data_IF_342943306408
#
_entry.id   IF_342943306408
#
_cell.length_a   1.000
_cell.length_b   1.000
_cell.length_c   1.000
_cell.angle_alpha   90.00
_cell.angle_beta   90.00
_cell.angle_gamma   90.00
#
_symmetry.space_group_name_H-M   'P 1'
#
loop_
_entity.id
_entity.type
_entity.pdbx_description
1 polymer ?
#
# COMPACT_ATOMS: atom_id res chain seq x y z
N UNK A 1 8.15 -17.02 2.68
CA UNK A 1 8.37 -15.86 3.77
C UNK A 1 7.43 -14.68 2.90
N UNK A 2 7.94 -14.31 2.04
CA UNK A 2 7.13 -13.00 1.32
C UNK A 2 5.40 -13.54 0.36
N UNK A 3 5.84 -14.66 0.19
CA UNK A 3 4.53 -15.00 -0.33
C UNK A 3 3.38 -14.84 0.90
N UNK A 4 3.78 -15.52 2.14
CA UNK A 4 2.42 -15.37 3.12
C UNK A 4 2.67 -13.45 3.73
N UNK A 5 3.40 -12.57 3.06
CA UNK A 5 3.27 -11.88 3.02
C UNK A 5 1.95 -11.11 2.03
N UNK A 6 2.38 -11.26 0.82
CA UNK A 6 1.52 -11.09 -0.24
C UNK A 6 -0.04 -11.72 -0.16
N UNK A 7 -0.13 -13.01 0.32
CA UNK A 7 -1.43 -13.88 0.61
C UNK A 7 -2.11 -12.88 1.61
N UNK A 8 -1.71 -12.34 2.96
CA UNK A 8 -1.80 -11.70 3.89
C UNK A 8 -2.09 -10.29 2.88
N UNK A 9 -2.23 -9.51 2.18
CA UNK A 9 -2.12 -8.57 1.67
C UNK A 9 -3.41 -8.68 0.81
N UNK A 10 -3.07 -9.69 -0.09
CA UNK A 10 -4.81 -9.83 -0.77
C UNK A 10 -5.54 -10.25 -0.30
N UNK A 11 -5.90 -10.74 1.25
CA UNK A 11 -6.27 -11.37 1.54
C UNK A 11 -7.70 -10.01 2.59
N UNK A 12 -7.07 -9.35 2.86
CA UNK A 12 -7.51 -8.00 3.31
C UNK A 12 -7.89 -7.00 2.56
N UNK A 13 -7.59 -6.87 1.11
CA UNK A 13 -8.09 -5.69 0.32
C UNK A 13 -9.82 -5.28 0.30
N UNK A 14 -10.11 -6.30 0.70
CA UNK A 14 -11.92 -6.37 0.56
C UNK A 14 -12.60 -5.73 1.92
N UNK A 15 -11.35 -6.17 3.10
CA UNK A 15 -12.05 -6.11 4.55
C UNK A 15 -13.15 -4.96 4.80
N UNK A 16 -12.28 -3.87 4.60
CA UNK A 16 -12.82 -2.48 4.63
C UNK A 16 -14.30 -2.19 3.51
N UNK A 17 -14.02 -2.49 2.62
CA UNK A 17 -14.97 -2.36 1.41
C UNK A 17 -16.63 -3.21 2.37
N UNK A 18 -16.38 -4.30 2.86
CA UNK A 18 -17.52 -5.03 3.25
C UNK A 18 -17.67 -3.96 4.30
N UNK A 19 -16.94 -3.71 5.15
CA UNK A 19 -17.45 -3.39 6.74
C UNK A 19 -18.12 -1.67 6.14
N UNK A 20 -17.23 -1.21 5.14
CA UNK A 20 -18.11 0.32 4.97
C UNK A 20 -19.39 0.22 4.17
N UNK A 21 -19.72 -1.16 2.80
CA UNK A 21 -20.91 -1.23 2.95
C UNK A 21 -21.81 -1.57 3.49
N UNK A 22 -21.91 -2.65 4.77
CA UNK A 22 -22.86 -2.70 5.71
C UNK A 22 -23.11 -1.74 6.51
N UNK A 23 -22.21 -0.87 7.18
CA UNK A 23 -22.54 0.47 7.51
C UNK A 23 -22.96 1.38 7.00
N UNK A 24 -22.67 1.64 5.48
CA UNK A 24 -23.59 2.65 5.01
C UNK A 24 -24.85 2.21 4.14
N UNK A 25 -25.34 0.96 4.51
CA UNK A 25 -26.08 0.50 3.62
C UNK A 25 -27.40 -0.04 4.95
N UNK A 26 -26.66 -0.92 5.97
CA UNK A 26 -27.67 -0.66 7.09
C UNK A 26 -27.55 -0.24 8.56
N UNK A 27 -26.51 0.57 8.40
CA UNK A 27 -25.85 1.44 9.27
C UNK A 27 -25.31 0.51 10.81
N UNK A 28 -24.73 -0.39 9.63
CA UNK A 28 -24.23 -1.38 10.96
C UNK A 28 -22.24 -1.42 11.32
N UNK A 29 -22.42 -0.74 12.30
CA UNK A 29 -21.27 0.19 12.71
C UNK A 29 -20.41 -0.60 13.57
N UNK A 30 -20.58 -1.98 14.31
CA UNK A 30 -20.17 -2.87 14.81
C UNK A 30 -19.38 -3.33 13.60
N UNK A 31 -19.99 -3.66 12.27
CA UNK A 31 -18.68 -4.23 11.13
C UNK A 31 -17.80 -3.75 11.13
N UNK A 32 -18.34 -2.52 10.60
CA UNK A 32 -17.12 -1.58 10.29
C UNK A 32 -15.99 -1.41 11.09
N UNK A 33 -16.18 -1.80 12.56
CA UNK A 33 -15.13 -1.20 13.18
C UNK A 33 -14.03 -2.48 13.24
N UNK A 34 -15.04 -3.70 13.37
CA UNK A 34 -14.21 -5.08 13.65
C UNK A 34 -13.34 -5.19 12.28
N UNK A 35 -14.03 -5.07 11.02
CA UNK A 35 -13.37 -4.70 9.91
C UNK A 35 -11.94 -3.97 9.41
N UNK A 36 -12.06 -2.93 10.26
CA UNK A 36 -11.00 -1.78 9.97
C UNK A 36 -9.84 -2.02 11.22
N UNK A 37 -10.35 -3.17 12.37
CA UNK A 37 -9.41 -3.65 13.00
C UNK A 37 -8.42 -4.87 12.67
N UNK A 38 -9.48 -5.65 11.87
CA UNK A 38 -8.64 -6.78 11.29
C UNK A 38 -8.06 -6.55 10.10
N UNK A 39 -8.38 -5.61 9.03
CA UNK A 39 -7.71 -4.65 8.13
C UNK A 39 -6.56 -4.46 8.37
N UNK A 40 -6.31 -3.34 9.27
CA UNK A 40 -5.37 -2.55 10.28
C UNK A 40 -4.29 -3.54 10.67
N UNK A 41 -4.48 -5.00 11.41
CA UNK A 41 -3.68 -6.07 11.96
C UNK A 41 -2.94 -6.55 10.84
N UNK A 42 -3.42 -6.96 9.30
CA UNK A 42 -3.65 -7.95 8.34
C UNK A 42 -2.26 -6.67 7.61
N UNK A 43 -2.65 -5.47 7.37
CA UNK A 43 -1.63 -4.25 6.97
C UNK A 43 -0.41 -4.85 7.32
N UNK A 44 -0.27 -4.74 9.08
CA UNK A 44 0.93 -4.31 9.52
C UNK A 44 1.67 -5.92 8.78
N UNK A 45 1.29 -7.00 9.34
CA UNK A 45 1.99 -8.56 9.07
C UNK A 45 1.95 -8.43 7.93
N UNK A 46 1.30 -7.90 6.31
CA UNK A 46 2.14 -7.86 5.26
C UNK A 46 2.87 -6.86 4.69
N UNK A 47 3.25 -6.03 5.84
CA UNK A 47 4.26 -4.79 5.46
C UNK A 47 5.49 -5.20 4.69
N UNK A 48 5.22 -4.17 3.50
CA UNK A 48 6.40 -4.92 2.50
C UNK A 48 7.70 -3.18 2.84
N UNK A 49 8.65 -4.10 2.59
CA UNK A 49 10.24 -2.51 1.95
C UNK A 49 9.42 -2.13 1.24
N UNK A 50 9.73 -0.61 1.68
CA UNK A 50 10.06 0.48 1.43
C UNK A 50 8.31 1.34 2.06
N UNK A 51 7.44 0.91 2.69
CA UNK A 51 6.16 1.36 3.10
C UNK A 51 6.47 1.68 4.70
N UNK A 52 7.79 1.87 5.04
CA UNK A 52 7.97 2.16 6.74
C UNK A 52 7.22 3.83 6.97
N UNK A 53 7.83 4.50 5.63
CA UNK A 53 7.06 5.94 5.92
C UNK A 53 5.55 6.07 5.94
N UNK A 54 4.93 5.14 5.70
CA UNK A 54 3.49 5.17 5.96
C UNK A 54 3.27 4.85 7.54
N UNK A 55 3.94 3.79 7.99
CA UNK A 55 3.62 3.21 9.33
C UNK A 55 2.85 4.49 10.27
N UNK A 56 2.94 5.38 10.37
CA UNK A 56 2.12 6.81 11.43
C UNK A 56 0.82 6.94 10.53
N UNK A 57 0.52 6.70 9.10
CA UNK A 57 -0.49 6.57 8.62
C UNK A 57 -1.24 5.80 9.40
N UNK A 58 -0.77 4.28 9.08
CA UNK A 58 -1.51 3.27 9.19
C UNK A 58 -2.01 3.02 11.22
N UNK A 59 -0.64 3.93 11.59
CA UNK A 59 -1.01 3.87 12.85
C UNK A 59 -2.41 4.61 13.24
N UNK A 60 -2.87 5.69 12.47
CA UNK A 60 -3.74 6.59 12.30
C UNK A 60 -5.08 5.74 12.01
N UNK A 61 -4.73 4.65 11.38
CA UNK A 61 -6.17 3.68 10.72
C UNK A 61 -6.47 2.53 12.04
N UNK A 62 -5.14 2.43 12.83
CA UNK A 62 -5.61 1.36 13.96
C UNK A 62 -5.88 2.49 15.50
N UNK A 63 -5.22 3.73 15.03
CA UNK A 63 -6.75 4.33 16.04
C UNK A 63 -8.12 4.71 16.13
N UNK A 64 -8.27 4.64 14.49
CA UNK A 64 -9.61 4.80 14.12
C UNK A 64 -10.65 3.14 14.57
N UNK A 65 -9.65 2.30 14.90
CA UNK A 65 -10.43 0.94 15.46
C UNK A 65 -10.23 1.01 17.07
N UNK A 66 -9.92 1.48 17.76
CA UNK A 66 -9.00 1.70 18.83
C UNK A 66 -7.81 0.73 19.46
N UNK A 67 -7.12 0.26 18.60
CA UNK A 67 -6.35 -0.69 18.26
C UNK A 67 -4.69 -0.11 19.05
N UNK A 68 -4.66 0.47 20.09
CA UNK A 68 -3.44 0.80 20.98
C UNK A 68 -2.65 -0.18 21.01
N UNK A 69 -2.55 -1.17 20.94
CA UNK A 69 -1.41 -2.57 20.93
C UNK A 69 -0.97 -2.34 19.37
N UNK A 70 -1.80 -2.61 18.11
CA UNK A 70 -0.88 -2.41 16.94
C UNK A 70 -0.10 -0.97 16.75
N UNK A 71 -0.90 0.52 16.95
CA UNK A 71 -0.08 1.46 17.56
C UNK A 71 1.03 1.15 17.79
N UNK A 72 1.02 0.70 19.37
CA UNK A 72 2.78 0.87 19.69
C UNK A 72 3.48 -0.25 18.84
N UNK A 73 3.25 -0.99 17.98
CA UNK A 73 3.56 -1.62 17.41
C UNK A 73 4.23 -1.30 16.33
N UNK A 74 3.44 -0.02 15.52
CA UNK A 74 3.30 0.68 14.29
C UNK A 74 4.84 1.87 14.75
N UNK A 75 4.27 2.60 15.90
CA UNK A 75 5.14 3.69 16.33
C UNK A 75 5.89 3.41 17.65
N UNK A 76 7.28 2.57 17.86
CA UNK A 76 7.80 2.50 18.25
C UNK A 76 8.38 3.80 19.12
N UNK A 77 8.77 3.64 20.51
CA UNK A 77 8.94 4.45 21.35
C UNK A 77 10.26 5.78 21.01
N UNK A 78 11.52 4.50 21.15
CA UNK A 78 12.90 5.14 20.83
C UNK A 78 13.09 5.45 19.16
N UNK A 79 12.28 5.66 18.92
CA UNK A 79 12.54 5.85 17.03
C UNK A 79 11.82 7.45 16.96
N UNK A 80 13.20 8.40 16.83
CA UNK A 80 13.14 9.43 15.70
C UNK A 80 12.81 9.40 14.17
N UNK A 81 11.52 9.70 13.73
CA UNK A 81 11.17 8.66 12.46
C UNK A 81 12.20 8.93 11.58
N UNK A 82 12.62 7.68 10.81
CA UNK A 82 13.56 6.96 9.81
C UNK A 82 14.41 8.45 9.27
N UNK A 83 15.73 8.55 8.97
CA UNK A 83 16.47 9.54 8.06
C UNK A 83 16.46 9.76 7.12
N UNK A 84 16.08 8.51 6.47
CA UNK A 84 15.28 8.14 5.04
C UNK A 84 14.11 8.65 4.63
N UNK A 85 13.32 8.49 5.15
CA UNK A 85 11.47 8.65 5.14
C UNK A 85 11.84 10.29 4.64
N UNK A 86 10.63 10.48 3.69
CA UNK A 86 10.56 11.93 3.14
C UNK A 86 10.22 12.36 3.78
N UNK A 87 10.19 13.90 3.94
CA UNK A 87 10.26 15.03 4.31
C UNK A 87 8.86 15.16 5.37
N UNK A 88 7.98 15.06 4.41
CA UNK A 88 6.73 15.12 5.03
C UNK A 88 6.48 14.10 5.92
N UNK A 89 6.89 12.87 5.85
CA UNK A 89 6.45 11.65 6.37
C UNK A 89 7.57 11.55 7.79
N UNK A 90 8.64 12.04 7.64
CA UNK A 90 9.68 12.29 8.94
C UNK A 90 8.78 13.41 10.35
N UNK A 91 8.26 14.62 9.80
CA UNK A 91 7.66 15.58 10.42
C UNK A 91 6.44 15.24 10.98
N UNK A 92 5.49 14.62 10.16
CA UNK A 92 4.28 14.79 10.74
C UNK A 92 4.47 12.93 11.44
N UNK A 93 5.08 12.27 11.08
CA UNK A 93 5.24 10.88 12.27
C UNK A 93 6.02 11.24 13.58
N UNK A 94 6.96 12.04 12.99
CA UNK A 94 7.74 12.62 14.91
C UNK A 94 6.57 13.32 15.81
N UNK A 95 5.63 14.06 15.08
CA UNK A 95 4.61 14.79 16.02
C UNK A 95 3.73 13.80 16.11
N UNK A 96 3.30 13.15 15.59
CA UNK A 96 2.07 12.14 15.76
C UNK A 96 2.35 11.07 17.04
N UNK A 97 3.82 10.51 17.04
CA UNK A 97 5.05 9.80 18.02
C UNK A 97 5.18 10.56 19.31
N UNK A 98 5.33 11.85 18.97
CA UNK A 98 5.73 12.66 20.19
C UNK A 98 4.40 13.18 21.15
N UNK A 99 3.16 13.05 20.51
CA UNK A 99 1.70 13.52 21.01
C UNK A 99 1.39 12.00 21.79
N UNK A 100 1.32 10.77 21.29
CA UNK A 100 0.77 9.65 21.54
C UNK A 100 1.69 9.17 22.86
N UNK A 101 3.18 9.44 22.63
CA UNK A 101 3.97 9.06 23.94
C UNK A 101 4.04 10.03 25.21
N UNK A 102 3.91 11.27 24.24
CA UNK A 102 3.59 12.56 25.73
C UNK A 102 5.27 13.01 25.94
N UNK A 103 6.08 13.00 24.56
CA UNK A 103 7.23 12.96 24.38
C UNK A 103 7.31 14.42 24.36
N UNK A 104 8.03 15.10 24.91
CA UNK A 104 8.66 16.60 25.63
C UNK A 104 9.23 17.33 24.55
N UNK A 105 10.61 16.20 24.50
CA UNK A 105 11.76 16.66 23.78
C UNK A 105 11.48 16.35 22.03
N UNK A 106 10.96 15.25 22.15
CA UNK A 106 10.91 14.78 20.17
C UNK A 106 9.52 15.61 20.00
N UNK A 107 8.46 16.00 20.56
CA UNK A 107 7.75 17.15 20.50
C UNK A 107 8.43 18.47 20.47
N UNK A 108 9.09 18.96 20.81
CA UNK A 108 9.80 20.50 20.67
C UNK A 108 10.46 20.01 19.53
N UNK A 109 11.10 19.64 19.11
CA UNK A 109 12.09 19.41 17.97
C UNK A 109 11.36 18.92 16.32
N UNK A 110 9.93 18.15 16.80
CA UNK A 110 9.25 18.41 15.32
C UNK A 110 8.42 19.33 15.36
N UNK A 111 7.94 20.22 16.20
CA UNK A 111 6.88 21.59 16.57
C UNK A 111 7.83 22.27 15.25
N UNK A 112 9.54 22.47 15.47
CA UNK A 112 10.37 23.11 14.94
C UNK A 112 10.41 23.06 13.64
N UNK A 113 10.88 21.72 13.53
CA UNK A 113 10.68 21.34 11.78
C UNK A 113 9.00 21.52 11.61
N UNK A 114 8.00 21.56 11.81
CA UNK A 114 6.63 21.83 10.82
C UNK A 114 6.77 23.12 11.03
N UNK A 115 7.00 24.14 11.72
CA UNK A 115 7.07 25.48 11.27
C UNK A 115 7.70 25.30 10.26
N UNK A 116 8.92 24.99 9.71
CA UNK A 116 9.36 25.22 8.69
C UNK A 116 8.87 24.59 7.54
N UNK A 117 8.11 23.33 8.02
CA UNK A 117 7.06 22.40 6.69
C UNK A 117 6.35 23.18 6.48
N UNK A 118 5.52 24.02 7.21
CA UNK A 118 4.13 24.62 6.81
C UNK A 118 4.29 26.16 5.72
N UNK A 119 5.66 26.54 5.98
CA UNK A 119 6.01 27.42 5.04
C UNK A 119 6.24 27.09 3.54
N UNK A 120 6.73 25.42 3.74
CA UNK A 120 6.61 25.32 2.12
C UNK A 120 5.55 24.74 1.29
N UNK A 121 5.96 24.61 0.17
CA UNK A 121 4.49 24.10 -0.77
C UNK A 121 4.29 22.88 -0.89
N UNK A 122 3.14 22.05 -0.10
CA UNK A 122 2.92 21.09 0.14
C UNK A 122 1.74 20.42 -0.71
N UNK A 123 1.19 19.54 -0.73
CA UNK A 123 -0.54 19.21 -1.05
C UNK A 123 -1.01 19.90 0.16
N UNK A 124 -2.41 19.83 0.46
CA UNK A 124 -3.14 20.40 1.20
C UNK A 124 -3.39 19.94 2.45
N UNK A 125 -3.61 18.59 1.71
CA UNK A 125 -3.78 17.29 3.27
C UNK A 125 -2.85 17.19 4.25
N UNK A 126 -1.58 17.33 3.30
CA UNK A 126 -0.29 17.33 4.43
C UNK A 126 -0.46 18.62 5.47
N UNK A 127 -0.55 20.03 4.87
CA UNK A 127 -0.74 20.86 5.61
C UNK A 127 -1.51 21.22 6.82
N UNK A 128 -2.51 20.83 6.27
CA UNK A 128 -3.84 20.70 7.46
C UNK A 128 -3.39 19.37 8.28
N UNK A 129 -2.86 18.50 7.90
CA UNK A 129 -2.58 17.60 9.00
C UNK A 129 -1.73 18.00 10.28
N UNK A 130 -0.89 18.82 9.30
CA UNK A 130 0.62 19.10 10.07
C UNK A 130 -0.02 20.06 11.44
N UNK A 131 -0.72 21.17 10.55
CA UNK A 131 -1.46 22.16 11.47
C UNK A 131 -2.76 21.78 12.32
N UNK A 132 -2.96 20.58 12.07
CA UNK A 132 -3.93 19.90 13.30
C UNK A 132 -2.83 19.45 14.37
N UNK A 133 -1.81 18.72 14.14
CA UNK A 133 -1.06 17.81 14.65
C UNK A 133 -0.20 18.81 15.84
N UNK A 134 0.07 20.21 15.58
CA UNK A 134 0.69 21.47 16.04
C UNK A 134 -0.20 22.32 16.82
N UNK A 135 -2.24 22.14 16.12
CA UNK A 135 -2.53 22.74 17.57
C UNK A 135 -3.27 21.68 18.68
N UNK A 136 -2.61 20.28 18.24
CA UNK A 136 -3.11 19.63 19.64
C UNK A 136 -2.12 19.35 20.18
N UNK A 137 -0.74 19.40 20.08
CA UNK A 137 0.43 20.04 20.64
C UNK A 137 0.14 20.76 21.27
N UNK A 138 -0.32 22.42 20.93
CA UNK A 138 -0.31 23.21 21.52
C UNK A 138 -2.04 23.33 22.78
N UNK A 139 -2.78 22.43 22.77
CA UNK A 139 -4.05 21.71 23.02
C UNK A 139 -4.74 23.06 22.31
N UNK A 140 -4.80 23.79 21.72
CA UNK A 140 -5.68 24.90 20.81
C UNK A 140 -6.97 23.99 20.30
N UNK A 141 -7.49 23.34 21.23
CA UNK A 141 -8.74 22.96 21.05
C UNK A 141 -9.85 23.18 20.31
N UNK A 142 -10.28 24.36 20.23
CA UNK A 142 -11.29 25.51 19.65
C UNK A 142 -10.99 25.40 18.17
N UNK A 143 -10.10 24.85 17.87
CA UNK A 143 -9.38 24.95 16.18
C UNK A 143 -9.69 23.39 15.34
N UNK A 144 -9.57 22.45 16.54
CA UNK A 144 -9.53 20.81 16.19
C UNK A 144 -10.52 20.46 15.06
N UNK A 145 -11.98 21.14 15.55
CA UNK A 145 -13.17 20.31 14.77
C UNK A 145 -13.06 20.98 13.35
N UNK A 146 -12.44 22.22 13.19
CA UNK A 146 -12.71 22.80 11.57
C UNK A 146 -11.58 22.30 10.56
N UNK A 147 -10.23 21.87 11.94
CA UNK A 147 -9.46 21.58 10.87
C UNK A 147 -9.42 20.13 10.39
N UNK A 148 -10.25 18.89 11.04
CA UNK A 148 -10.90 17.66 10.47
C UNK A 148 -11.44 17.91 9.79
N UNK A 149 -12.58 19.19 9.69
CA UNK A 149 -13.42 19.18 8.70
C UNK A 149 -13.07 19.46 7.27
N UNK A 150 -11.38 20.28 7.06
CA UNK A 150 -10.80 20.32 6.63
C UNK A 150 -10.03 19.47 5.51
N UNK A 151 -9.44 18.50 6.74
CA UNK A 151 -8.88 17.08 6.18
C UNK A 151 -9.37 15.88 5.60
N UNK A 152 -10.62 16.28 6.35
CA UNK A 152 -11.92 14.79 5.96
C UNK A 152 -12.13 15.71 4.44
N UNK A 153 -12.50 17.11 3.63
CA UNK A 153 -13.12 17.77 2.66
C UNK A 153 -11.38 16.90 1.97
N UNK A 154 -10.35 17.28 2.21
CA UNK A 154 -9.21 17.14 1.54
C UNK A 154 -8.60 15.71 0.95
N UNK A 155 -9.06 14.85 2.20
CA UNK A 155 -9.11 13.86 1.32
C UNK A 155 -9.83 12.73 0.83
N UNK A 156 -11.48 13.60 0.73
CA UNK A 156 -12.47 13.01 -0.03
C UNK A 156 -12.08 13.53 -1.58
N UNK A 157 -11.12 14.35 -1.74
CA UNK A 157 -10.48 14.78 -3.20
C UNK A 157 -9.64 14.86 -3.55
N UNK A 158 -9.01 14.26 -2.94
CA UNK A 158 -7.66 13.79 -3.16
C UNK A 158 -7.16 12.45 -3.51
N UNK A 159 -6.50 11.98 -4.13
CA UNK A 159 -6.12 9.96 -3.94
C UNK A 159 -4.78 10.36 -3.41
N UNK A 160 -3.98 11.11 -2.84
CA UNK A 160 -2.92 11.17 -1.94
C UNK A 160 -2.85 10.14 -1.26
N UNK A 161 -3.76 9.71 -0.24
CA UNK A 161 -3.77 8.85 0.59
C UNK A 161 -3.99 7.46 0.02
N UNK A 162 -4.75 7.04 -0.99
CA UNK A 162 -5.48 6.07 -1.38
C UNK A 162 -3.57 5.81 -2.27
N UNK A 163 -2.77 6.70 -2.64
CA UNK A 163 -1.93 6.33 -3.14
C UNK A 163 -0.58 5.27 -2.73
N UNK A 164 -0.68 6.11 -1.30
CA UNK A 164 0.34 5.60 -0.48
C UNK A 164 -0.29 4.68 0.70
N UNK A 165 -1.25 4.54 0.88
CA UNK A 165 -1.83 3.50 2.04
C UNK A 165 -2.61 2.25 1.65
N UNK A 166 -3.40 2.16 0.09
CA UNK A 166 -4.35 0.93 -0.56
C UNK A 166 -3.77 1.04 -2.07
N UNK A 167 -4.04 -0.38 -2.53
CA UNK A 167 -3.98 -0.88 -3.87
C UNK A 167 -6.06 -0.79 -4.12
N UNK A 168 -6.12 0.08 -3.66
CA UNK A 168 -8.10 -0.03 -3.53
C UNK A 168 -8.31 0.24 -5.19
N UNK A 169 -9.50 -1.03 -5.20
CA UNK A 169 -9.70 -1.19 -6.38
C UNK A 169 -11.01 -0.27 -6.53
N UNK A 170 -11.82 0.18 -5.63
CA UNK A 170 -13.15 0.76 -5.58
C UNK A 170 -12.66 2.18 -4.39
N UNK A 171 -11.82 3.02 -4.57
CA UNK A 171 -11.82 4.20 -4.30
C UNK A 171 -13.20 4.94 -3.68
N UNK A 172 -14.44 4.45 -4.16
CA UNK A 172 -15.51 5.36 -4.12
C UNK A 172 -15.94 5.09 -2.70
N UNK A 173 -16.06 3.57 -2.22
CA UNK A 173 -16.22 3.32 -0.93
C UNK A 173 -15.12 3.60 0.07
N UNK A 174 -13.81 3.87 -0.13
CA UNK A 174 -12.66 3.99 0.33
C UNK A 174 -13.07 5.93 1.29
N UNK A 175 -12.97 6.33 -0.08
CA UNK A 175 -13.13 8.15 0.04
C UNK A 175 -15.11 7.97 0.97
N UNK A 176 -16.04 7.25 1.29
CA UNK A 176 -16.94 7.12 1.77
C UNK A 176 -16.70 7.55 3.20
N UNK A 177 -15.73 6.44 4.12
CA UNK A 177 -15.25 6.73 5.21
C UNK A 177 -14.11 7.43 5.53
N UNK A 178 -13.99 8.69 6.24
CA UNK A 178 -12.37 8.72 6.61
C UNK A 178 -11.65 8.54 7.75
N UNK A 179 -10.99 6.86 7.56
CA UNK A 179 -10.49 6.28 8.57
C UNK A 179 -9.02 7.60 9.18
N UNK A 180 -8.54 8.14 8.13
CA UNK A 180 -7.35 8.68 8.60
C UNK A 180 -7.83 9.76 9.69
N UNK A 181 -9.08 10.72 9.17
CA UNK A 181 -9.63 11.28 10.15
C UNK A 181 -10.28 10.82 11.18
N UNK A 182 -11.15 9.93 11.20
CA UNK A 182 -11.09 9.19 12.64
C UNK A 182 -9.77 8.87 13.08
N UNK A 183 -9.01 8.48 13.27
CA UNK A 183 -7.79 8.60 13.70
C UNK A 183 -7.19 9.70 14.12
N UNK A 184 -6.97 10.46 13.41
CA UNK A 184 -6.37 12.05 13.97
C UNK A 184 -7.60 12.80 15.16
N UNK A 185 -9.00 12.08 15.06
CA UNK A 185 -10.31 12.64 16.11
C UNK A 185 -9.71 11.54 17.60
N UNK A 186 -9.62 10.66 17.42
CA UNK A 186 -8.96 9.67 18.38
C UNK A 186 -7.74 9.64 19.13
N UNK A 187 -6.97 9.97 18.39
CA UNK A 187 -5.43 10.92 19.11
C UNK A 187 -5.79 12.01 19.80
N UNK A 188 -6.43 13.00 19.09
CA UNK A 188 -7.06 14.14 20.37
C UNK A 188 -7.75 13.12 21.52
N UNK A 189 -8.58 12.03 21.50
CA UNK A 189 -8.96 12.03 22.99
C UNK A 189 -7.87 11.14 23.31
N UNK A 190 -7.14 10.47 22.98
CA UNK A 190 -5.50 9.62 23.56
C UNK A 190 -4.99 10.59 24.34
N UNK A 191 -4.76 12.09 23.77
CA UNK A 191 -3.97 13.51 24.14
C UNK A 191 -4.74 14.08 25.35
N UNK A 192 -6.13 14.68 25.67
CA UNK A 192 -6.27 15.79 25.91
C UNK A 192 -7.15 14.79 27.12
N UNK A 193 -7.29 15.81 28.19
CA UNK A 193 -8.09 15.08 29.09
C UNK A 193 -9.70 15.03 28.74
N UNK A 194 -10.65 14.45 29.34
CA UNK A 194 -12.00 14.05 29.11
C UNK A 194 -12.15 15.10 28.63
N UNK A 195 -12.79 16.16 29.85
CA UNK A 195 -12.55 17.33 29.98
C UNK A 195 -12.69 18.26 28.41
N UNK A 196 -11.35 18.77 28.18
CA UNK A 196 -10.92 19.00 27.12
C UNK A 196 -11.70 18.29 25.90
N UNK A 197 -11.61 16.93 25.69
CA UNK A 197 -12.11 16.40 24.49
C UNK A 197 -12.90 16.58 24.61
N UNK A 198 -14.31 16.45 25.52
CA UNK A 198 -15.85 16.71 25.12
C UNK A 198 -16.47 17.77 24.94
N UNK A 199 -15.53 19.43 24.97
CA UNK A 199 -15.67 20.22 24.09
C UNK A 199 -15.34 20.65 22.62
N UNK A 200 -15.08 19.50 22.15
CA UNK A 200 -14.24 19.13 20.36
C UNK A 200 -15.78 18.96 19.96
N UNK A 201 -16.30 19.78 19.12
CA UNK A 201 -17.37 19.33 18.28
C UNK A 201 -16.93 18.32 17.16
N UNK A 202 -17.74 17.21 16.29
CA UNK A 202 -17.36 16.34 15.59
C UNK A 202 -17.39 17.48 14.69
N UNK A 203 -16.62 16.50 13.84
CA UNK A 203 -16.60 17.17 12.51
C UNK A 203 -17.64 17.22 11.52
N UNK A 204 -18.40 17.87 10.66
CA UNK A 204 -18.85 18.38 9.62
C UNK A 204 -19.05 18.20 7.92
N UNK A 205 -17.96 17.00 7.88
CA UNK A 205 -17.72 16.47 6.74
C UNK A 205 -18.36 14.91 6.46
N UNK A 206 -19.48 14.85 5.44
CA UNK A 206 -20.40 13.39 5.30
C UNK A 206 -19.35 12.24 5.31
N UNK A 207 -17.56 12.35 4.32
CA UNK A 207 -17.14 11.40 4.95
C UNK A 207 -16.37 10.81 6.95
N UNK A 208 -16.74 12.19 7.59
CA UNK A 208 -16.79 11.74 8.95
C UNK A 208 -18.07 11.47 9.30
N UNK A 209 -18.48 9.52 9.79
CA UNK A 209 -19.33 9.24 10.25
C UNK A 209 -19.84 9.04 11.53
N UNK A 210 -20.32 10.16 12.04
CA UNK A 210 -20.46 10.15 13.35
C UNK A 210 -21.27 8.96 14.06
N UNK A 211 -22.10 8.31 13.91
CA UNK A 211 -22.75 6.86 14.23
C UNK A 211 -21.18 5.73 14.71
N UNK A 212 -20.39 6.36 13.72
CA UNK A 212 -19.47 5.09 13.63
C UNK A 212 -17.96 5.44 15.10
N UNK A 213 -18.25 6.98 14.92
CA UNK A 213 -17.88 7.71 15.99
C UNK A 213 -18.19 7.15 17.54
N UNK A 214 -19.71 7.70 17.58
CA UNK A 214 -20.73 7.22 18.26
C UNK A 214 -20.24 5.61 19.15
N UNK A 215 -20.26 5.06 18.15
CA UNK A 215 -19.82 2.96 17.99
C UNK A 215 -18.44 3.53 18.97
N UNK A 216 -17.37 3.81 18.15
CA UNK A 216 -16.03 3.43 18.20
C UNK A 216 -15.53 3.99 20.48
N UNK A 217 -16.60 5.05 20.35
CA UNK A 217 -16.42 5.40 22.03
C UNK A 217 -16.92 4.35 22.77
N UNK A 218 -18.37 3.79 22.76
CA UNK A 218 -18.54 2.80 23.12
C UNK A 218 -17.80 1.58 23.32
N UNK A 219 -17.71 1.32 22.77
CA UNK A 219 -16.77 -0.07 22.17
C UNK A 219 -15.24 0.00 22.39
N UNK A 220 -14.92 1.05 22.70
CA UNK A 220 -13.51 1.46 24.08
C UNK A 220 -13.57 1.27 25.39
N UNK A 221 -14.62 1.58 25.89
CA UNK A 221 -15.52 1.42 27.50
C UNK A 221 -15.76 -0.20 27.70
N UNK A 222 -15.77 -0.86 26.56
CA UNK A 222 -15.65 -1.91 27.01
C UNK A 222 -15.09 -3.34 26.60
N UNK A 223 -13.92 -2.67 26.05
CA UNK A 223 -12.34 -3.55 25.59
C UNK A 223 -11.64 -3.58 26.33
N UNK A 224 -11.32 -2.73 27.66
CA UNK A 224 -10.84 -2.77 28.74
C UNK A 224 -11.14 -4.05 29.35
N UNK A 225 -12.14 -4.84 29.63
CA UNK A 225 -12.22 -5.48 30.57
C UNK A 225 -12.08 -7.44 29.59
N UNK A 226 -11.51 -7.82 28.84
CA UNK A 226 -10.65 -9.05 28.44
C UNK A 226 -11.33 -9.23 26.81
N UNK A 227 -9.73 -9.42 26.07
CA UNK A 227 -10.12 -10.47 25.30
C UNK A 227 -10.34 -10.31 23.49
N UNK A 228 -9.13 -10.19 22.61
CA UNK A 228 -9.59 -10.17 21.41
C UNK A 228 -11.10 -10.15 21.20
N UNK A 229 -12.06 -9.00 20.88
CA UNK A 229 -12.64 -9.06 19.82
C UNK A 229 -13.06 -10.25 18.61
N UNK A 230 -14.03 -10.91 18.60
CA UNK A 230 -14.27 -11.87 17.14
C UNK A 230 -13.91 -11.29 16.33
N UNK A 231 -13.10 -11.87 15.26
CA UNK A 231 -12.84 -11.45 14.32
C UNK A 231 -14.26 -11.35 13.10
N UNK A 232 -14.29 -10.34 12.39
CA UNK A 232 -15.10 -9.73 11.23
C UNK A 232 -15.39 -10.72 10.27
N UNK A 233 -13.97 -11.24 9.93
CA UNK A 233 -14.28 -12.51 9.03
C UNK A 233 -13.15 -13.26 9.68
N UNK A 234 -13.84 -14.59 9.64
CA UNK A 234 -12.85 -15.82 10.04
C UNK A 234 -12.63 -16.60 8.74
N UNK A 235 -11.57 -16.60 8.33
CA UNK A 235 -10.94 -17.28 6.90
C UNK A 235 -11.26 -18.91 7.00
N UNK A 236 -11.59 -19.50 5.70
CA UNK A 236 -11.90 -20.94 6.13
C UNK A 236 -11.06 -21.68 4.99
N UNK A 237 -11.13 -22.91 5.06
CA UNK A 237 -10.25 -23.77 3.88
C UNK A 237 -8.59 -23.46 4.41
N UNK A 238 -8.16 -23.27 2.80
CA UNK A 238 -6.71 -22.66 2.50
C UNK A 238 -6.40 -21.52 3.46
N UNK A 239 -6.96 -20.62 3.54
CA UNK A 239 -6.89 -19.37 4.00
C UNK A 239 -7.24 -18.93 5.76
N UNK A 240 -7.44 -20.55 5.96
CA UNK A 240 -7.69 -20.62 7.92
C UNK A 240 -6.59 -20.07 8.45
N UNK A 241 -5.40 -20.20 8.34
CA UNK A 241 -4.09 -19.79 8.87
C UNK A 241 -4.61 -18.12 9.00
N UNK A 242 -4.90 -17.20 8.29
CA UNK A 242 -4.94 -15.86 8.48
C UNK A 242 -5.78 -15.57 9.45
N UNK A 243 -6.69 -16.44 10.26
CA UNK A 243 -7.16 -16.00 11.76
C UNK A 243 -5.78 -16.00 12.88
N UNK A 244 -5.08 -16.79 12.64
CA UNK A 244 -3.83 -16.55 13.62
C UNK A 244 -2.67 -15.59 13.31
N UNK A 245 -3.03 -15.09 12.51
CA UNK A 245 -2.01 -13.39 12.38
C UNK A 245 -1.59 -12.46 13.27
N UNK A 246 -3.28 -12.19 13.35
CA UNK A 246 -3.52 -10.82 14.18
C UNK A 246 -3.06 -11.14 15.55
N UNK A 247 -2.34 -11.94 16.27
CA UNK A 247 -2.48 -12.80 17.56
C UNK A 247 -0.42 -13.27 17.27
N UNK A 248 -0.07 -12.95 15.78
CA UNK A 248 1.47 -13.46 15.72
C UNK A 248 2.23 -12.21 15.50
N UNK A 249 1.65 -10.75 15.65
CA UNK A 249 1.77 -9.79 15.04
C UNK A 249 3.43 -9.66 16.13
N UNK A 250 4.75 -9.25 15.14
CA UNK A 250 5.78 -8.61 15.72
C UNK A 250 5.78 -7.23 16.10
N UNK A 251 6.33 -7.06 17.08
CA UNK A 251 7.03 -5.40 17.69
C UNK A 251 7.98 -4.65 16.49
N UNK A 252 7.62 -4.37 15.52
CA UNK A 252 8.71 -3.27 14.47
C UNK A 252 10.60 -3.57 15.07
N UNK A 253 11.27 -3.77 14.52
CA UNK A 253 12.95 -4.11 14.71
C UNK A 253 13.24 -2.97 14.19
N UNK A 254 14.01 -2.12 14.51
CA UNK A 254 14.55 -1.11 13.97
C UNK A 254 16.11 -1.40 14.14
N UNK A 255 16.74 -1.09 12.68
CA UNK A 255 18.26 -1.24 12.65
C UNK A 255 18.75 0.41 12.04
N UNK A 256 20.13 0.67 12.32
CA UNK A 256 21.28 1.28 11.71
C UNK A 256 21.88 0.77 10.84
N UNK A 257 22.07 1.38 9.41
CA UNK A 257 22.99 0.81 8.44
C UNK A 257 24.66 1.66 9.01
N UNK A 258 25.08 1.63 8.28
CA UNK A 258 26.77 1.94 8.15
C UNK A 258 26.55 3.56 8.82
N UNK A 259 26.22 4.21 7.37
CA UNK A 259 25.93 5.37 7.62
C UNK A 259 24.86 6.26 9.08
N UNK A 260 24.58 5.16 10.01
CA UNK A 260 23.64 5.52 10.98
C UNK A 260 21.69 5.71 10.86
N UNK A 261 21.58 5.78 9.37
CA UNK A 261 20.55 5.84 8.98
C UNK A 261 19.44 4.49 9.76
N UNK A 262 18.69 5.04 9.97
CA UNK A 262 17.57 3.97 10.98
C UNK A 262 16.97 2.92 9.59
N UNK A 263 16.10 2.02 9.91
CA UNK A 263 15.19 1.46 8.91
C UNK A 263 15.00 0.00 9.59
N UNK A 264 13.61 -0.51 9.56
CA UNK A 264 13.00 -1.19 9.81
C UNK A 264 13.60 -2.82 8.94
N UNK A 265 14.35 -3.87 10.05
CA UNK A 265 14.67 -4.96 9.80
C UNK A 265 13.15 -5.95 9.56
N UNK A 266 13.25 -6.00 8.45
CA UNK A 266 11.84 -6.79 7.42
C UNK A 266 12.05 -8.35 7.42
N UNK A 267 13.49 -8.87 7.53
CA UNK A 267 13.68 -9.80 7.90
C UNK A 267 13.53 -10.61 9.34
N UNK A 268 13.64 -9.59 10.56
CA UNK A 268 13.54 -10.44 11.85
C UNK A 268 12.14 -9.99 11.94
N UNK A 269 11.28 -9.25 10.98
CA UNK A 269 9.90 -9.09 11.21
C UNK A 269 9.29 -10.17 10.84
N UNK A 270 9.67 -10.88 9.21
CA UNK A 270 8.67 -12.01 8.94
C UNK A 270 9.65 -13.20 9.58
N UNK A 271 10.49 -13.26 10.04
CA UNK A 271 11.03 -14.39 10.86
C UNK A 271 9.63 -14.95 12.21
N UNK A 272 9.64 -13.50 12.98
CA UNK A 272 9.13 -13.59 14.08
C UNK A 272 7.72 -14.00 14.03
N UNK A 273 6.99 -13.27 12.45
CA UNK A 273 5.62 -13.53 12.31
C UNK A 273 5.08 -14.85 12.13
N UNK A 274 6.67 -15.92 11.39
CA UNK A 274 6.39 -17.16 10.57
C UNK A 274 6.79 -17.91 11.18
N UNK A 275 7.25 -17.76 12.60
CA UNK A 275 8.38 -18.75 13.63
C UNK A 275 7.03 -19.16 14.25
N UNK A 276 6.20 -18.15 14.58
CA UNK A 276 4.64 -18.30 15.28
C UNK A 276 3.73 -19.21 14.15
N UNK A 277 3.43 -18.61 12.83
CA UNK A 277 2.90 -19.52 12.15
C UNK A 277 3.46 -20.92 11.68
N UNK A 278 4.45 -20.76 11.29
CA UNK A 278 4.92 -22.13 11.00
C UNK A 278 4.04 -23.48 12.05
N UNK A 279 3.68 -23.08 13.61
CA UNK A 279 3.38 -23.99 14.30
C UNK A 279 1.80 -24.37 14.05
N UNK A 280 1.15 -23.69 13.36
CA UNK A 280 -0.28 -23.75 12.46
C UNK A 280 -0.59 -24.58 11.53
N UNK A 281 -1.52 -26.01 11.62
CA UNK A 281 -2.00 -26.77 10.89
C UNK A 281 -2.41 -26.22 9.63
N UNK A 282 -3.19 -25.34 10.06
CA UNK A 282 -3.97 -24.64 8.46
C UNK A 282 -2.78 -23.79 7.76
N UNK A 283 -1.83 -22.79 8.39
CA UNK A 283 -0.27 -22.81 7.13
C UNK A 283 0.34 -23.96 6.84
N UNK A 284 0.50 -24.84 7.82
CA UNK A 284 1.37 -25.90 7.03
C UNK A 284 0.72 -26.81 6.15
N UNK A 285 -0.44 -26.86 6.02
CA UNK A 285 -1.55 -27.43 4.78
C UNK A 285 -1.62 -26.43 3.64
N UNK A 286 -1.59 -25.02 3.89
CA UNK A 286 -1.54 -24.26 2.41
C UNK A 286 0.03 -24.30 1.66
N UNK A 287 1.36 -24.34 2.91
CA UNK A 287 2.85 -24.42 2.71
C UNK A 287 2.98 -26.22 2.04
N UNK A 288 2.03 -26.77 2.24
CA UNK A 288 2.54 -28.38 1.27
C UNK A 288 1.57 -27.74 0.27
N UNK A 289 0.48 -27.74 -0.15
CA UNK A 289 -0.48 -27.86 -1.08
C UNK A 289 0.18 -26.87 -2.01
N UNK A 290 1.45 -27.01 -2.78
CA UNK A 290 1.41 -26.26 -4.10
C UNK A 290 1.24 -26.86 -4.68
N UNK A 291 0.20 -26.02 -5.61
CA UNK A 291 -0.07 -25.76 -6.80
C UNK A 291 0.83 -25.47 -7.98
N UNK A 292 -0.20 -25.85 -9.36
CA UNK A 292 0.93 -25.37 -10.25
C UNK A 292 1.23 -23.72 -10.08
N UNK A 293 0.68 -23.10 -9.93
CA UNK A 293 0.30 -21.55 -9.48
C UNK A 293 1.31 -21.12 -8.88
N UNK A 294 1.70 -22.14 -7.72
CA UNK A 294 2.69 -21.31 -6.66
C UNK A 294 4.02 -21.92 -7.14
N UNK A 295 4.16 -22.67 -7.97
CA UNK A 295 5.76 -23.67 -8.97
C UNK A 295 5.86 -21.77 -9.69
N UNK A 296 4.74 -21.14 -9.99
CA UNK A 296 4.95 -20.56 -11.34
C UNK A 296 5.58 -19.24 -10.81
N UNK A 297 4.97 -19.29 -9.85
CA UNK A 297 5.42 -17.83 -8.59
C UNK A 297 6.50 -17.67 -7.98
N UNK A 298 6.71 -18.96 -7.89
CA UNK A 298 7.81 -19.09 -5.95
C UNK A 298 8.71 -20.36 -6.41
N UNK A 299 8.76 -21.33 -7.35
CA UNK A 299 9.68 -22.10 -7.43
C UNK A 299 10.61 -22.23 -8.70
N UNK A 300 11.61 -22.85 -8.92
CA UNK A 300 12.39 -23.21 -10.12
C UNK A 300 11.47 -23.59 -11.08
N UNK A 301 12.51 -23.71 -12.41
CA UNK A 301 11.41 -23.81 -13.70
C UNK A 301 11.11 -25.45 -13.36
N UNK A 302 12.60 -26.61 -13.23
CA UNK A 302 12.54 -27.67 -13.38
C UNK A 302 11.14 -28.24 -12.29
N UNK A 303 11.53 -27.33 -11.00
CA UNK A 303 9.85 -27.62 -9.88
C UNK A 303 8.29 -27.61 -10.92
N UNK A 304 8.35 -26.13 -11.35
CA UNK A 304 7.05 -26.11 -12.13
C UNK A 304 6.67 -27.12 -13.29
N UNK A 305 7.47 -27.45 -14.01
CA UNK A 305 7.56 -28.42 -15.05
C UNK A 305 6.64 -29.84 -14.43
N UNK A 306 7.18 -30.22 -13.39
CA UNK A 306 6.82 -31.36 -12.14
C UNK A 306 5.38 -31.07 -11.93
N UNK A 307 4.79 -29.68 -11.86
CA UNK A 307 3.11 -29.35 -11.57
C UNK A 307 2.93 -29.29 -12.52
N UNK A 308 3.24 -29.24 -13.59
CA UNK A 308 2.70 -28.34 -14.69
C UNK A 308 2.09 -29.55 -15.59
N UNK A 309 0.59 -29.03 -16.12
CA UNK A 309 0.09 -30.47 -16.71
C UNK A 309 -0.29 -29.71 -17.96
N UNK A 310 -0.13 -30.04 -19.06
CA UNK A 310 -0.96 -29.59 -20.61
C UNK A 310 -2.33 -29.36 -20.62
N UNK A 311 -2.67 -27.90 -21.12
CA UNK A 311 -3.66 -27.25 -20.69
C UNK A 311 -3.77 -26.65 -19.64
N UNK A 312 -2.75 -26.06 -18.75
CA UNK A 312 -3.17 -25.31 -17.63
C UNK A 312 -2.66 -24.00 -17.66
N UNK A 313 -1.91 -23.84 -19.28
CA UNK A 313 -1.51 -22.68 -19.99
C UNK A 313 -2.84 -21.89 -20.35
N UNK A 314 -3.85 -22.77 -20.55
CA UNK A 314 -4.85 -21.72 -20.79
C UNK A 314 -5.83 -22.04 -19.79
N UNK A 315 -5.42 -22.58 -18.57
CA UNK A 315 -6.53 -22.33 -17.30
C UNK A 315 -6.18 -20.91 -16.72
N UNK A 316 -7.31 -20.63 -15.96
CA UNK A 316 -7.38 -19.59 -14.28
C UNK A 316 -7.21 -20.13 -13.15
N UNK A 317 -6.39 -19.74 -12.85
CA UNK A 317 -6.04 -19.67 -11.15
C UNK A 317 -6.67 -18.27 -10.38
N UNK A 318 -7.64 -18.37 -9.64
CA UNK A 318 -8.01 -17.48 -8.86
C UNK A 318 -7.80 -16.40 -9.93
N UNK A 319 -8.33 -16.17 -10.77
CA UNK A 319 -9.19 -15.42 -11.66
C UNK A 319 -7.63 -14.97 -12.90
N UNK A 320 -6.42 -15.56 -12.62
CA UNK A 320 -5.75 -15.62 -13.54
C UNK A 320 -4.86 -16.40 -14.29
N UNK A 321 -4.26 -15.94 -15.53
CA UNK A 321 -3.70 -16.95 -16.21
C UNK A 321 -2.17 -17.47 -15.71
N UNK A 322 -1.50 -18.65 -15.85
CA UNK A 322 -0.14 -18.63 -15.01
C UNK A 322 0.88 -17.77 -15.48
N UNK A 323 1.02 -17.50 -16.45
CA UNK A 323 1.86 -16.69 -16.78
C UNK A 323 1.83 -15.21 -15.81
N UNK A 324 0.62 -14.39 -15.53
CA UNK A 324 0.92 -13.92 -14.63
C UNK A 324 1.41 -14.04 -13.19
N UNK A 325 1.66 -15.23 -12.58
CA UNK A 325 2.55 -15.55 -11.75
C UNK A 325 3.80 -16.13 -12.27
N UNK A 326 4.18 -16.65 -13.59
CA UNK A 326 5.18 -16.52 -13.67
C UNK A 326 6.07 -14.95 -13.89
N UNK A 327 5.56 -14.30 -14.64
CA UNK A 327 6.18 -12.51 -14.77
C UNK A 327 6.33 -12.24 -12.89
N UNK A 328 5.69 -12.54 -11.86
CA UNK A 328 6.01 -12.35 -10.24
C UNK A 328 7.07 -13.07 -9.69
N UNK A 329 7.59 -14.01 -10.62
CA UNK A 329 8.90 -14.91 -9.90
C UNK A 329 10.01 -14.24 -9.44
N UNK A 330 10.08 -14.02 -8.14
CA UNK A 330 11.51 -13.38 -7.75
C UNK A 330 12.98 -13.89 -8.11
N UNK A 331 12.73 -15.21 -8.39
CA UNK A 331 14.17 -16.06 -8.85
C UNK A 331 13.63 -15.53 -10.65
N UNK A 332 15.19 -14.89 -10.95
CA UNK A 332 15.15 -14.39 -12.27
C UNK A 332 15.11 -15.52 -13.52
N UNK A 333 15.84 -16.76 -13.11
CA UNK A 333 16.09 -17.62 -13.95
C UNK A 333 14.72 -18.44 -14.26
N UNK A 334 14.05 -18.59 -13.36
CA UNK A 334 12.59 -19.02 -13.30
C UNK A 334 11.64 -18.59 -14.15
N UNK A 335 11.49 -17.08 -13.81
CA UNK A 335 10.46 -16.00 -14.55
C UNK A 335 10.89 -16.10 -15.77
N UNK A 336 11.69 -15.60 -16.21
CA UNK A 336 12.26 -15.82 -17.99
C UNK A 336 11.62 -17.53 -18.60
N UNK A 337 12.15 -18.33 -17.70
CA UNK A 337 12.47 -19.58 -18.14
C UNK A 337 10.83 -20.04 -18.12
N UNK A 338 10.05 -20.04 -17.19
CA UNK A 338 8.88 -20.02 -17.24
C UNK A 338 7.68 -19.54 -18.01
N UNK A 339 7.81 -17.79 -18.23
CA UNK A 339 7.07 -17.05 -18.84
C UNK A 339 7.22 -17.33 -20.31
N UNK A 340 8.58 -18.10 -21.07
CA UNK A 340 8.91 -18.21 -22.31
C UNK A 340 8.54 -19.42 -22.19
N UNK A 341 8.34 -20.59 -21.54
CA UNK A 341 7.69 -21.66 -22.18
C UNK A 341 5.87 -22.05 -21.93
N UNK A 342 5.54 -21.52 -21.30
CA UNK A 342 3.89 -20.54 -21.31
C UNK A 342 3.68 -19.85 -22.32
N UNK A 343 4.22 -18.94 -23.00
CA UNK A 343 3.99 -18.14 -23.83
C UNK A 343 4.17 -19.22 -25.51
N UNK A 344 5.30 -19.94 -25.46
CA UNK A 344 5.69 -21.42 -26.63
C UNK A 344 4.40 -21.82 -26.77
N UNK A 345 3.44 -22.38 -25.77
CA UNK A 345 2.65 -23.29 -25.22
C UNK A 345 1.10 -22.32 -25.31
N UNK A 346 1.32 -21.26 -25.75
CA UNK A 346 0.32 -20.30 -26.42
C UNK A 346 -0.95 -20.30 -24.98
N UNK A 347 -0.56 -19.37 -24.14
CA UNK A 347 -1.03 -19.05 -22.89
C UNK A 347 -2.01 -17.31 -23.34
N UNK A 348 -2.82 -17.69 -23.05
CA UNK A 348 -3.26 -15.69 -23.08
C UNK A 348 -2.88 -14.85 -22.73
N UNK A 349 -2.70 -13.48 -22.90
CA UNK A 349 -1.84 -12.49 -22.46
C UNK A 349 -2.54 -11.53 -22.09
N UNK A 350 -3.79 -11.38 -22.51
CA UNK A 350 -4.43 -10.06 -22.50
C UNK A 350 -5.42 -10.69 -20.89
N UNK A 351 -5.48 -9.61 -20.10
CA UNK A 351 -6.44 -9.63 -19.00
C UNK A 351 -7.73 -10.04 -18.95
N UNK A 352 -8.18 -10.61 -18.57
CA UNK A 352 -9.56 -10.84 -18.37
C UNK A 352 -10.77 -9.62 -18.17
N UNK A 353 -10.04 -8.62 -17.43
CA UNK A 353 -11.18 -7.59 -17.01
C UNK A 353 -10.24 -6.12 -17.42
N UNK A 354 -10.75 -5.39 -17.77
CA UNK A 354 -10.06 -3.89 -18.91
C UNK A 354 -9.93 -3.09 -17.53
N UNK A 355 -10.00 -3.79 -16.33
CA UNK A 355 -9.45 -3.23 -14.78
C UNK A 355 -8.43 -3.68 -14.02
N UNK A 356 -7.67 -4.98 -14.50
CA UNK A 356 -6.35 -5.45 -14.05
C UNK A 356 -4.87 -5.01 -14.48
N UNK A 357 -4.47 -5.20 -13.96
CA UNK A 357 -2.55 -4.80 -14.80
C UNK A 357 -2.79 -5.83 -15.61
N UNK A 358 -1.78 -5.28 -16.65
CA UNK A 358 -1.48 -6.20 -17.66
C UNK A 358 0.02 -6.73 -17.44
N UNK A 359 0.33 -7.71 -18.29
CA UNK A 359 1.34 -8.05 -17.87
C UNK A 359 2.67 -7.32 -17.83
N UNK A 360 2.69 -6.34 -17.98
CA UNK A 360 4.00 -5.48 -18.19
C UNK A 360 3.96 -5.09 -16.74
N UNK A 361 3.03 -4.75 -15.78
CA UNK A 361 2.76 -4.04 -14.95
C UNK A 361 3.33 -5.61 -13.90
N UNK A 362 2.72 -6.71 -14.14
CA UNK A 362 3.80 -7.89 -12.96
C UNK A 362 5.20 -7.88 -13.28
N UNK A 363 5.36 -7.78 -14.51
CA UNK A 363 6.74 -7.73 -15.15
C UNK A 363 7.80 -6.91 -13.89
N UNK A 364 7.19 -5.76 -14.15
CA UNK A 364 8.07 -4.11 -14.11
C UNK A 364 8.11 -3.63 -12.51
N UNK A 365 6.90 -4.29 -12.04
CA UNK A 365 6.94 -3.89 -10.59
C UNK A 365 7.87 -5.20 -9.54
N UNK A 366 8.75 -5.91 -10.07
CA UNK A 366 9.56 -6.94 -9.42
C UNK A 366 11.15 -6.19 -9.05
N UNK A 367 11.26 -6.49 -7.99
CA UNK A 367 12.73 -5.19 -7.46
C UNK A 367 13.68 -6.07 -8.40
N UNK A 368 13.68 -7.18 -9.17
CA UNK A 368 15.19 -7.67 -10.16
C UNK A 368 15.54 -7.79 -11.34
N UNK A 369 15.67 -7.39 -11.82
CA UNK A 369 15.77 -7.61 -13.55
C UNK A 369 17.19 -7.73 -13.87
N UNK A 370 17.38 -8.67 -14.96
CA UNK A 370 18.07 -9.01 -15.97
C UNK A 370 17.55 -8.58 -17.49
N UNK A 371 18.24 -6.60 -17.46
CA UNK A 371 17.15 -5.83 -18.60
C UNK A 371 17.52 -6.11 -19.79
N UNK A 372 18.37 -7.11 -20.15
CA UNK A 372 18.49 -7.90 -21.36
C UNK A 372 17.60 -8.73 -21.64
N UNK A 373 17.21 -9.50 -20.84
CA UNK A 373 16.31 -10.62 -20.37
C UNK A 373 14.81 -10.34 -20.57
N UNK A 374 14.91 -9.23 -19.59
CA UNK A 374 13.85 -8.34 -19.22
C UNK A 374 13.24 -7.87 -20.43
N UNK A 375 13.65 -7.15 -21.37
CA UNK A 375 13.78 -6.28 -22.71
C UNK A 375 13.25 -7.64 -23.97
N UNK A 376 14.44 -8.60 -24.08
CA UNK A 376 13.60 -10.14 -24.78
C UNK A 376 12.24 -10.34 -24.27
N UNK A 377 11.88 -10.27 -23.27
CA UNK A 377 10.31 -11.55 -22.75
C UNK A 377 9.69 -10.43 -23.21
N UNK A 378 9.74 -8.73 -23.52
CA UNK A 378 8.20 -7.38 -23.13
C UNK A 378 8.64 -7.76 -24.66
N UNK A 379 9.50 -7.88 -26.10
CA UNK A 379 9.02 -8.39 -27.36
C UNK A 379 8.60 -9.35 -27.50
N UNK A 380 8.57 -10.42 -26.65
CA UNK A 380 8.12 -11.40 -26.88
C UNK A 380 6.21 -11.47 -26.37
N UNK A 381 6.39 -10.82 -25.11
CA UNK A 381 5.16 -9.82 -24.49
C UNK A 381 3.93 -9.86 -25.86
N UNK A 382 4.51 -8.51 -26.50
CA UNK A 382 4.03 -7.55 -27.80
C UNK A 382 4.33 -8.43 -28.70
N UNK A 383 4.83 -9.37 -29.12
CA UNK A 383 4.36 -10.26 -30.52
C UNK A 383 3.14 -10.78 -29.88
N UNK A 384 3.15 -11.13 -28.55
CA UNK A 384 1.46 -12.30 -28.50
C UNK A 384 0.53 -11.58 -27.96
N UNK A 385 1.02 -10.74 -28.43
CA UNK A 385 -0.68 -8.94 -28.02
C UNK A 385 -0.50 -8.30 -26.55
N UNK A 386 0.31 -8.44 -25.85
CA UNK A 386 0.26 -7.61 -24.75
C UNK A 386 0.22 -5.76 -25.14
N UNK A 387 -0.74 -5.23 -24.67
CA UNK A 387 -1.13 -4.16 -24.61
C UNK A 387 -0.01 -3.13 -23.71
N UNK A 388 0.52 -2.45 -24.51
CA UNK A 388 1.63 -1.73 -23.84
C UNK A 388 1.09 -0.47 -23.76
N UNK A 389 0.20 0.48 -23.85
CA UNK A 389 -0.93 1.35 -23.43
C UNK A 389 -1.37 0.61 -22.06
N UNK A 390 -1.87 -0.48 -21.69
CA UNK A 390 -2.85 -1.23 -20.85
C UNK A 390 -2.98 -0.26 -19.39
N UNK A 391 -3.74 0.71 -19.10
CA UNK A 391 -3.74 1.12 -17.85
C UNK A 391 -4.16 0.39 -17.02
N UNK A 392 -3.56 -0.22 -15.81
CA UNK A 392 -3.46 -1.06 -14.58
C UNK A 392 -3.84 0.14 -13.37
N UNK A 393 -3.81 -0.51 -12.31
CA UNK A 393 -4.30 -0.05 -10.72
C UNK A 393 -3.28 1.33 -10.79
N UNK A 394 -4.43 2.29 -10.47
CA UNK A 394 -4.44 3.57 -10.14
C UNK A 394 -4.33 4.13 -11.20
N UNK A 395 -4.69 3.98 -12.43
CA UNK A 395 -4.81 4.07 -13.91
C UNK A 395 -3.06 4.99 -14.33
N UNK A 396 -2.40 3.45 -13.57
CA UNK A 396 -0.83 3.78 -14.10
C UNK A 396 -0.51 3.17 -15.80
N UNK A 397 0.50 3.86 -16.58
CA UNK A 397 1.14 2.79 -17.52
C UNK A 397 1.95 1.91 -17.18
N UNK A 398 2.39 0.78 -18.13
CA UNK A 398 3.32 0.14 -17.89
C UNK A 398 4.60 0.76 -18.16
N UNK A 399 4.92 2.19 -18.62
CA UNK A 399 5.83 2.73 -18.44
C UNK A 399 5.97 3.29 -16.92
N UNK A 400 5.29 3.86 -16.62
CA UNK A 400 5.11 4.29 -15.11
C UNK A 400 5.84 3.78 -14.30
N UNK A 401 5.90 2.32 -14.34
CA UNK A 401 6.07 1.37 -13.41
C UNK A 401 7.46 1.03 -13.82
N UNK A 402 7.78 1.25 -15.21
CA UNK A 402 9.37 0.87 -15.64
C UNK A 402 10.19 2.28 -15.37
N UNK A 403 9.45 3.62 -14.97
CA UNK A 403 10.11 4.94 -14.76
C UNK A 403 10.52 4.54 -13.42
N UNK A 404 9.51 3.77 -12.52
CA UNK A 404 9.75 3.49 -10.91
C UNK A 404 11.04 2.41 -10.84
N UNK A 405 11.18 1.56 -11.81
CA UNK A 405 12.37 0.43 -11.69
C UNK A 405 13.75 1.17 -10.75
N UNK A 406 14.52 0.81 -9.98
CA UNK A 406 15.68 0.73 -8.92
C UNK A 406 16.82 0.79 -9.79
N UNK A 407 16.66 0.81 -11.27
CA UNK A 407 18.15 1.01 -11.59
C UNK A 407 18.30 2.29 -12.53
N UNK A 408 19.47 2.88 -12.96
CA UNK A 408 20.06 3.89 -13.38
C UNK A 408 19.33 3.77 -15.07
N UNK A 409 19.17 5.06 -15.14
CA UNK A 409 18.47 5.70 -16.57
C UNK A 409 20.08 4.71 -17.52
N UNK A 410 20.90 4.45 -17.47
CA UNK A 410 21.87 3.91 -18.29
C UNK A 410 21.45 2.54 -18.44
N UNK A 411 21.47 1.61 -17.44
CA UNK A 411 20.61 0.28 -17.55
C UNK A 411 19.27 0.02 -17.82
N UNK A 412 18.21 1.08 -17.71
CA UNK A 412 16.83 1.05 -18.75
C UNK A 412 16.96 1.36 -19.68
N UNK A 413 18.11 2.05 -20.17
CA UNK A 413 17.90 2.28 -21.57
C UNK A 413 17.46 1.47 -22.70
N UNK A 414 17.88 0.10 -22.70
CA UNK A 414 16.97 -0.74 -23.62
C UNK A 414 15.49 -0.80 -23.65
N UNK A 415 15.13 -0.75 -22.08
CA UNK A 415 13.99 -0.87 -22.30
C UNK A 415 13.61 0.37 -22.63
N UNK A 416 13.78 1.67 -22.61
CA UNK A 416 13.44 2.93 -23.10
C UNK A 416 13.17 2.86 -24.33
N UNK A 417 14.18 2.63 -24.78
CA UNK A 417 14.34 1.93 -26.42
C UNK A 417 13.34 1.19 -27.29
N UNK A 418 13.45 0.16 -26.71
CA UNK A 418 12.12 -0.82 -26.60
C UNK A 418 10.78 0.26 -26.52
N UNK A 419 10.43 0.66 -25.72
CA UNK A 419 9.21 1.21 -25.41
C UNK A 419 8.67 2.69 -26.32
N UNK A 420 10.12 3.37 -26.37
CA UNK A 420 9.85 4.75 -27.42
C UNK A 420 9.77 4.80 -29.04
N UNK A 421 9.99 3.09 -29.23
CA UNK A 421 10.11 2.81 -30.27
C UNK A 421 8.45 2.14 -31.25
N UNK A 422 7.74 2.05 -30.00
CA UNK A 422 6.39 1.63 -29.88
C UNK A 422 5.50 2.95 -31.07
N UNK A 423 4.45 2.49 -32.09
CA UNK A 423 3.79 3.48 -32.58
C UNK A 423 2.95 4.17 -31.86
N UNK A 424 2.53 3.22 -31.28
CA UNK A 424 1.15 4.61 -30.87
C UNK A 424 1.11 4.33 -29.15
N UNK A 425 2.09 4.69 -28.47
CA UNK A 425 2.06 4.81 -27.07
C UNK A 425 1.28 5.66 -26.66
N UNK A 426 0.81 5.62 -25.35
CA UNK A 426 -0.20 6.17 -24.98
C UNK A 426 0.78 7.07 -23.97
N UNK A 427 0.85 8.60 -23.94
CA UNK A 427 2.08 9.23 -23.18
C UNK A 427 0.38 10.32 -22.28
N UNK A 428 -0.21 10.51 -22.63
CA UNK A 428 -1.48 11.43 -21.91
C UNK A 428 -2.16 11.17 -20.92
N UNK A 429 -2.37 9.86 -20.70
CA UNK A 429 -2.83 9.45 -19.55
C UNK A 429 -2.49 9.79 -18.25
N UNK A 430 -3.35 10.19 -17.35
CA UNK A 430 -3.00 10.38 -15.96
C UNK A 430 -2.96 9.96 -14.87
N UNK A 431 -2.16 9.33 -14.22
CA UNK A 431 -2.41 8.51 -12.88
C UNK A 431 -3.67 9.40 -11.79
N UNK A 432 -4.12 8.62 -11.02
CA UNK A 432 -5.20 8.99 -9.75
C UNK A 432 -4.39 10.35 -8.97
N UNK A 433 -3.45 10.30 -9.27
CA UNK A 433 -2.64 11.81 -8.90
C UNK A 433 -2.27 12.40 -9.50
N UNK A 434 -3.12 12.35 -10.84
CA UNK A 434 -3.08 13.75 -11.87
C UNK A 434 -1.53 13.88 -12.57
N UNK A 435 -0.94 13.14 -12.37
CA UNK A 435 0.85 12.76 -13.45
C UNK A 435 0.68 11.91 -14.31
N UNK A 436 1.30 12.38 -16.06
CA UNK A 436 1.60 12.01 -16.81
C UNK A 436 2.72 11.36 -16.78
N UNK A 437 3.10 10.32 -17.20
CA UNK A 437 4.54 9.73 -17.44
C UNK A 437 5.43 10.76 -17.75
N UNK A 438 5.35 11.57 -17.88
CA UNK A 438 6.62 12.91 -18.44
C UNK A 438 6.77 13.85 -17.07
N UNK A 439 5.78 13.75 -16.03
CA UNK A 439 5.54 14.41 -14.62
C UNK A 439 6.17 13.58 -13.80
N UNK A 440 6.01 12.20 -14.22
CA UNK A 440 6.81 11.18 -13.12
C UNK A 440 8.30 10.63 -13.31
N UNK A 441 7.77 10.74 -14.59
CA UNK A 441 10.01 10.79 -15.41
C UNK A 441 10.67 11.90 -14.48
N UNK A 442 10.37 13.32 -14.70
CA UNK A 442 10.77 14.89 -13.63
C UNK A 442 10.97 14.16 -12.42
N UNK A 443 10.12 13.18 -11.87
CA UNK A 443 9.71 13.66 -10.22
C UNK A 443 10.91 12.27 -10.06
N UNK A 444 11.09 11.14 -10.62
CA UNK A 444 11.78 10.30 -10.24
C UNK A 444 13.47 10.48 -10.73
N UNK A 445 13.58 11.98 -11.43
CA UNK A 445 14.86 12.08 -11.84
C UNK A 445 15.61 11.73 -13.06
N UNK A 446 14.78 10.99 -14.04
CA UNK A 446 14.95 10.19 -15.01
C UNK A 446 15.00 11.64 -16.39
N UNK A 447 15.93 12.27 -16.18
CA UNK A 447 15.94 13.43 -17.12
C UNK A 447 16.64 13.05 -18.41
N UNK A 448 17.23 12.09 -18.80
CA UNK A 448 17.12 11.65 -20.08
C UNK A 448 15.94 11.17 -20.59
N UNK A 449 15.00 10.42 -20.39
CA UNK A 449 13.92 9.66 -20.05
C UNK A 449 12.79 11.12 -20.30
N UNK A 450 12.74 11.71 -19.62
CA UNK A 450 11.52 13.05 -20.08
C UNK A 450 11.77 13.28 -21.10
N UNK A 451 13.08 13.87 -21.40
CA UNK A 451 13.69 14.89 -22.90
C UNK A 451 13.16 13.78 -23.68
N UNK A 452 13.00 12.39 -23.99
CA UNK A 452 12.58 11.62 -24.76
C UNK A 452 11.42 11.94 -25.34
N UNK A 453 10.09 11.70 -23.82
CA UNK A 453 9.44 11.25 -23.54
C UNK A 453 8.41 12.59 -24.55
N UNK A 454 8.95 13.99 -24.21
CA UNK A 454 9.09 15.41 -24.16
C UNK A 454 9.06 15.62 -26.03
N UNK A 455 9.99 14.97 -26.53
CA UNK A 455 10.19 15.03 -27.92
C UNK A 455 9.02 14.08 -28.83
N UNK A 456 8.60 12.90 -27.98
CA UNK A 456 7.62 12.09 -28.85
C UNK A 456 6.44 12.80 -28.55
N UNK A 457 5.99 13.01 -27.41
CA UNK A 457 4.73 13.89 -27.27
C UNK A 457 4.77 15.06 -28.61
N UNK A 458 5.47 15.83 -28.77
CA UNK A 458 5.43 17.18 -29.48
C UNK A 458 5.62 16.63 -31.02
N UNK A 459 6.14 15.56 -31.65
CA UNK A 459 6.18 14.81 -32.62
C UNK A 459 4.14 14.21 -33.05
N UNK A 460 3.76 13.54 -31.53
CA UNK A 460 3.01 13.05 -31.84
C UNK A 460 1.41 14.43 -32.19
N UNK A 461 1.70 14.83 -31.54
CA UNK A 461 0.74 16.29 -31.51
C UNK A 461 1.27 17.23 -33.00
N UNK A 462 2.16 17.20 -33.33
CA UNK A 462 2.29 17.33 -35.06
C UNK A 462 2.14 16.61 -35.94
N UNK A 463 1.25 15.75 -36.07
CA UNK A 463 0.94 14.45 -36.75
C UNK A 463 -0.16 13.90 -36.72
N UNK A 464 -0.78 14.03 -35.94
CA UNK A 464 -2.34 14.37 -35.12
C UNK A 464 -3.35 15.68 -35.25
N UNK A 465 -2.43 16.60 -36.13
CA UNK A 465 -3.03 17.87 -36.79
C UNK A 465 -3.04 17.69 -38.04
#
# INVERSE_FOLDING_TARGET
LRIAAVNIREAREDLKYIGCYHACRNGAMEILYHAVRQDARLEYAGILHGSESFLWIQALIALSGNDHDLVIRMLPRDTAYYDRAHTIHKVLGCLLTALYYRDNDLGSRALKASETFLCQKHPKIWLLTAQYLCALWRKETGRLSSLLTEICTAERKSDLLLEQCTDSRNTALEKAVSFFTHGLFALAQHCLSPEEFQNIPLPEDRGFLKEYEEYRRTAFSSVDAEGSAEPFIRFSGDAAWLNEVPDALPKTVLRADADGDIFIDYEDHYEKLFTHLLHSPSFQKMYQNRDVCWAAKWDTFDHFLNQYHAGDEKKRFYGRGLLYYALANPDLNARYRISHFLLEHGTEVLPLEKEFDGPFHYLFRQKYHDIPRTKALCEELLRHGADPNQAGTRNLLPVDDMIRMQYSEKELKPLYDLWLSLPDLELNLRTFGGRRPIDLAREYGRKELAGRLEKRMEHISATGS
#
